data_IF_545538478138
#
_entry.id   IF_545538478138
#
_cell.length_a   1.000
_cell.length_b   1.000
_cell.length_c   1.000
_cell.angle_alpha   90.00
_cell.angle_beta   90.00
_cell.angle_gamma   90.00
#
_symmetry.space_group_name_H-M   'P 1'
#
loop_
_entity.id
_entity.type
_entity.pdbx_description
1 polymer ?
#
# COMPACT_ATOMS: atom_id res chain seq x y z
N UNK A 1 66.85 -25.46 -27.76
CA UNK A 1 67.06 -24.69 -29.37
C UNK A 1 65.55 -23.93 -29.72
N UNK A 2 66.16 -22.74 -29.66
CA UNK A 2 65.72 -21.76 -30.48
C UNK A 2 64.02 -21.92 -31.46
N UNK A 3 62.89 -21.47 -31.57
CA UNK A 3 62.79 -20.31 -31.85
C UNK A 3 61.00 -19.96 -32.22
N UNK A 4 60.84 -18.30 -31.60
CA UNK A 4 60.19 -17.72 -32.62
C UNK A 4 58.42 -18.21 -33.41
N UNK A 5 57.78 -17.35 -33.14
CA UNK A 5 56.96 -16.18 -33.60
C UNK A 5 55.52 -16.08 -33.35
N UNK A 6 54.75 -15.00 -32.82
CA UNK A 6 53.54 -14.25 -33.18
C UNK A 6 52.79 -14.95 -34.16
N UNK A 7 51.35 -14.80 -33.90
CA UNK A 7 50.34 -14.00 -35.02
C UNK A 7 48.99 -13.72 -34.12
N UNK A 8 49.10 -12.19 -34.39
CA UNK A 8 47.71 -11.62 -34.16
C UNK A 8 46.71 -12.03 -35.52
N UNK A 9 45.38 -11.98 -35.39
CA UNK A 9 43.92 -11.80 -36.65
C UNK A 9 43.20 -11.14 -35.77
N UNK A 10 42.71 -9.99 -36.43
CA UNK A 10 41.52 -9.51 -35.83
C UNK A 10 40.85 -10.22 -37.40
N UNK A 11 39.24 -9.47 -36.66
CA UNK A 11 37.41 -9.53 -37.05
C UNK A 11 36.71 -9.31 -35.85
N UNK A 12 36.53 -7.88 -36.37
CA UNK A 12 35.61 -6.89 -36.59
C UNK A 12 34.47 -7.29 -37.03
N UNK A 13 33.37 -6.85 -36.64
CA UNK A 13 31.63 -6.21 -36.66
C UNK A 13 30.88 -7.13 -35.53
N UNK A 14 29.65 -5.97 -35.41
CA UNK A 14 28.93 -5.34 -35.27
C UNK A 14 27.74 -5.63 -35.00
N UNK A 15 26.99 -5.18 -34.44
CA UNK A 15 25.61 -4.50 -34.09
C UNK A 15 25.20 -3.26 -33.52
N UNK A 16 24.90 -1.96 -34.28
CA UNK A 16 24.30 -1.06 -33.98
C UNK A 16 22.95 -0.87 -32.98
N UNK A 17 22.51 -0.20 -32.03
CA UNK A 17 21.72 0.91 -32.27
C UNK A 17 22.20 1.76 -31.01
N UNK A 18 22.00 3.33 -31.77
CA UNK A 18 21.29 4.00 -32.04
C UNK A 18 20.99 4.73 -30.28
N UNK A 19 21.52 5.85 -29.65
CA UNK A 19 21.26 6.65 -29.24
C UNK A 19 19.92 7.00 -28.58
N UNK A 20 20.29 6.81 -26.69
CA UNK A 20 19.88 8.77 -25.70
C UNK A 20 20.66 7.52 -24.29
N UNK A 21 21.40 9.29 -24.30
CA UNK A 21 22.52 9.37 -23.33
C UNK A 21 22.08 9.03 -21.74
N UNK A 22 22.70 8.51 -20.62
CA UNK A 22 23.01 9.04 -19.42
C UNK A 22 22.14 7.96 -18.43
N UNK A 23 22.69 6.88 -18.64
CA UNK A 23 22.44 6.10 -17.23
C UNK A 23 24.39 6.37 -16.68
N UNK A 24 24.32 7.46 -15.29
CA UNK A 24 25.02 7.18 -14.73
C UNK A 24 24.95 6.40 -13.31
N UNK A 25 25.71 5.10 -13.63
CA UNK A 25 26.05 4.67 -12.18
C UNK A 25 26.81 5.05 -11.46
N UNK A 26 25.70 5.79 -10.33
CA UNK A 26 26.41 6.52 -9.41
C UNK A 26 26.14 5.13 -8.18
N UNK A 27 26.68 4.05 -7.90
CA UNK A 27 26.28 3.17 -6.87
C UNK A 27 27.14 4.21 -5.65
N UNK A 28 26.00 4.81 -4.91
CA UNK A 28 26.26 4.87 -3.44
C UNK A 28 26.07 4.04 -2.68
N UNK A 29 27.18 2.98 -1.78
CA UNK A 29 26.27 1.72 -1.25
C UNK A 29 25.65 2.21 -0.01
N UNK A 30 24.77 2.20 0.22
CA UNK A 30 23.84 2.65 1.48
C UNK A 30 23.44 1.45 2.24
N UNK A 31 24.48 1.16 3.13
CA UNK A 31 24.60 -0.14 4.42
C UNK A 31 23.20 -0.19 5.26
N UNK A 32 21.90 0.10 4.44
CA UNK A 32 20.67 -0.27 4.63
C UNK A 32 19.77 -1.29 3.54
N UNK A 33 19.16 -2.58 4.34
CA UNK A 33 19.15 -3.29 4.01
C UNK A 33 17.76 -3.30 2.79
N UNK A 34 17.69 -4.23 1.73
CA UNK A 34 16.71 -3.62 0.48
C UNK A 34 15.45 -3.03 1.39
N UNK A 35 14.83 -2.32 0.87
CA UNK A 35 13.58 -1.80 1.43
C UNK A 35 12.82 -2.86 0.67
N UNK A 36 11.79 -3.69 1.57
CA UNK A 36 10.62 -4.29 1.33
C UNK A 36 9.65 -4.33 0.40
N UNK A 37 9.08 -4.21 -0.31
CA UNK A 37 7.52 -4.07 -0.29
C UNK A 37 6.48 -5.30 -0.46
N UNK A 38 5.45 -5.34 0.59
CA UNK A 38 4.66 -6.20 1.23
C UNK A 38 3.00 -5.90 0.82
N UNK A 39 2.37 -6.76 -0.88
CA UNK A 39 1.03 -6.80 -0.86
C UNK A 39 0.50 -7.42 -0.16
N UNK A 40 -0.72 -7.28 0.86
CA UNK A 40 -1.64 -7.43 1.34
C UNK A 40 -3.00 -7.25 0.73
N UNK A 41 -3.81 -8.36 0.73
CA UNK A 41 -4.99 -8.36 0.22
C UNK A 41 -6.27 -7.69 1.25
N UNK A 42 -6.98 -6.80 0.75
CA UNK A 42 -8.09 -6.18 1.30
C UNK A 42 -9.40 -7.18 2.08
N UNK A 43 -9.18 -8.49 1.44
CA UNK A 43 -9.93 -9.28 1.94
C UNK A 43 -10.57 -9.41 3.49
N UNK A 44 -9.81 -9.12 4.30
CA UNK A 44 -9.24 -9.06 5.31
C UNK A 44 -10.42 -7.80 6.27
N UNK A 45 -11.13 -6.85 5.06
CA UNK A 45 -11.88 -6.00 5.95
C UNK A 45 -13.21 -5.84 6.72
N UNK A 46 -13.18 -5.78 7.98
CA UNK A 46 -14.35 -6.09 8.29
C UNK A 46 -15.12 -4.22 9.15
N UNK A 47 -15.97 -4.64 8.99
CA UNK A 47 -17.20 -3.39 9.72
C UNK A 47 -16.69 -3.38 11.73
N UNK A 48 -16.51 -1.91 11.38
CA UNK A 48 -16.48 -1.52 13.25
C UNK A 48 -17.62 -1.59 13.79
N UNK A 49 -18.14 -2.45 14.65
CA UNK A 49 -19.41 -2.00 15.72
C UNK A 49 -19.15 -0.96 16.38
N UNK A 50 -21.03 -0.14 16.43
CA UNK A 50 -22.04 -0.30 15.13
C UNK A 50 -21.33 -0.06 14.24
N UNK A 51 -22.04 -0.85 13.25
CA UNK A 51 -22.05 -0.35 11.48
C UNK A 51 -22.97 -0.38 10.85
N UNK A 52 -22.99 0.75 9.56
CA UNK A 52 -23.64 0.44 8.70
C UNK A 52 -23.17 0.11 7.03
N UNK A 53 -21.92 -0.25 7.37
CA UNK A 53 -21.20 -0.77 6.34
C UNK A 53 -21.67 -1.97 5.86
N UNK A 54 -21.47 -2.82 4.88
CA UNK A 54 -20.88 -4.09 4.59
C UNK A 54 -19.90 -4.83 3.82
N UNK A 55 -19.15 -5.45 3.92
CA UNK A 55 -17.62 -5.63 3.46
C UNK A 55 -18.17 -6.94 2.59
N UNK A 56 -17.89 -7.20 1.04
CA UNK A 56 -17.62 -8.30 0.43
C UNK A 56 -16.75 -8.42 -0.41
N UNK A 57 -16.31 -9.57 -0.52
CA UNK A 57 -15.64 -10.11 -1.91
C UNK A 57 -15.68 -9.30 -3.19
N UNK A 58 -14.82 -8.86 -3.98
CA UNK A 58 -15.03 -8.45 -5.29
C UNK A 58 -14.58 -9.01 -6.29
N UNK A 59 -14.90 -9.52 -7.58
CA UNK A 59 -14.40 -10.23 -8.29
C UNK A 59 -13.84 -9.18 -9.41
N UNK A 60 -12.05 -9.30 -9.67
CA UNK A 60 -11.66 -8.36 -10.70
C UNK A 60 -11.20 -6.71 -9.87
N UNK A 61 -9.94 -6.84 -9.22
CA UNK A 61 -9.24 -8.55 -9.30
C UNK A 61 -9.62 -9.50 -7.68
N UNK A 62 -9.99 -10.94 -8.06
CA UNK A 62 -10.15 -11.77 -7.17
C UNK A 62 -9.81 -11.47 -5.51
N UNK A 63 -8.85 -10.65 -5.24
CA UNK A 63 -8.72 -10.10 -3.99
C UNK A 63 -8.91 -9.00 -3.75
N UNK A 64 -9.76 -8.42 -4.45
CA UNK A 64 -10.65 -7.25 -4.11
C UNK A 64 -11.86 -6.89 -2.79
N UNK A 65 -12.17 -6.34 -2.54
CA UNK A 65 -13.21 -5.94 -1.93
C UNK A 65 -14.22 -4.99 -2.18
N UNK A 66 -15.71 -5.11 -2.50
CA UNK A 66 -16.42 -4.11 -2.27
C UNK A 66 -17.57 -3.95 -1.08
N UNK A 67 -17.18 -2.33 -0.99
CA UNK A 67 -17.63 -1.90 0.34
C UNK A 67 -19.30 -1.14 -0.08
N UNK A 68 -20.31 -1.45 0.70
CA UNK A 68 -21.98 -0.75 0.46
C UNK A 68 -22.12 -0.33 2.03
N UNK A 69 -23.20 0.70 1.59
CA UNK A 69 -24.09 0.66 3.19
C UNK A 69 -25.81 0.80 2.75
N UNK A 70 -26.43 0.39 3.80
CA UNK A 70 -28.19 0.14 3.39
C UNK A 70 -28.36 2.04 3.83
N UNK A 71 -27.59 2.62 4.70
CA UNK A 71 -28.05 4.31 4.69
C UNK A 71 -27.61 5.23 4.53
N UNK A 72 -27.25 6.32 3.96
CA UNK A 72 -26.39 7.36 3.77
C UNK A 72 -25.72 7.48 5.61
N UNK A 73 -24.13 7.54 5.07
CA UNK A 73 -23.22 7.98 5.95
C UNK A 73 -22.54 9.36 5.87
N UNK A 74 -22.80 10.22 6.81
CA UNK A 74 -22.16 11.73 7.49
C UNK A 74 -20.96 11.20 7.76
N UNK A 75 -20.08 12.50 7.94
CA UNK A 75 -19.10 12.87 8.69
C UNK A 75 -18.65 12.24 10.03
N UNK A 76 -20.26 12.56 10.69
CA UNK A 76 -20.16 12.69 12.07
C UNK A 76 -20.23 11.14 12.80
N UNK A 77 -20.96 10.42 11.43
CA UNK A 77 -21.51 8.56 11.98
C UNK A 77 -20.03 7.87 12.23
N UNK A 78 -19.11 8.65 11.76
CA UNK A 78 -17.95 7.57 12.84
C UNK A 78 -17.83 6.04 11.64
N UNK A 79 -18.64 5.71 10.70
CA UNK A 79 -18.37 4.41 10.23
C UNK A 79 -17.05 3.80 9.67
N UNK A 80 -16.82 3.32 10.49
CA UNK A 80 -15.16 2.24 9.59
C UNK A 80 -15.43 1.28 9.30
N UNK A 81 -13.98 0.62 8.30
CA UNK A 81 -13.54 -0.82 8.52
C UNK A 81 -12.38 -1.17 8.92
N UNK A 82 -12.04 -2.14 9.38
CA UNK A 82 -10.68 -2.37 9.71
C UNK A 82 -10.18 -3.51 9.15
N UNK A 83 -8.31 -3.65 8.53
CA UNK A 83 -8.06 -4.44 8.40
C UNK A 83 -7.03 -4.93 9.26
N UNK A 84 -6.91 -5.83 10.13
CA UNK A 84 -5.69 -6.76 10.74
C UNK A 84 -4.51 -7.02 9.98
N UNK A 85 -3.24 -6.30 10.02
CA UNK A 85 -2.17 -6.82 9.50
C UNK A 85 -1.26 -7.82 9.88
N UNK A 86 -0.80 -8.55 8.73
CA UNK A 86 -0.37 -10.14 9.21
C UNK A 86 0.73 -9.04 8.07
N UNK A 87 2.27 -8.63 8.73
CA UNK A 87 3.50 -8.33 8.48
C UNK A 87 4.84 -8.26 8.97
N UNK A 88 5.70 -9.01 8.67
CA UNK A 88 6.95 -9.39 9.26
C UNK A 88 7.62 -8.81 10.27
N UNK A 89 7.84 -8.72 11.22
CA UNK A 89 8.00 -7.73 12.69
C UNK A 89 9.78 -7.62 12.35
N UNK A 90 10.25 -8.46 12.17
CA UNK A 90 11.60 -9.27 11.86
C UNK A 90 12.26 -9.46 10.67
N UNK A 91 13.61 -9.24 10.52
CA UNK A 91 14.34 -9.62 9.32
C UNK A 91 15.90 -9.78 10.23
N UNK A 92 16.75 -10.97 9.52
CA UNK A 92 17.79 -10.83 10.16
C UNK A 92 18.36 -10.34 11.52
N UNK A 93 17.46 -10.67 12.80
CA UNK A 93 17.68 -10.01 13.79
C UNK A 93 17.32 -8.71 13.58
N UNK A 94 16.79 -7.74 12.84
CA UNK A 94 16.86 -6.56 12.80
C UNK A 94 15.01 -6.33 13.23
N UNK A 95 14.59 -5.21 13.44
CA UNK A 95 13.18 -4.85 13.53
C UNK A 95 12.94 -4.34 12.38
N UNK A 96 11.35 -4.85 11.80
CA UNK A 96 11.30 -3.92 11.13
C UNK A 96 10.01 -3.35 10.95
N UNK A 97 10.01 -1.98 9.97
CA UNK A 97 9.08 -1.06 10.49
C UNK A 97 8.82 -0.84 9.30
N UNK A 98 7.35 0.04 9.28
CA UNK A 98 6.69 0.45 7.99
C UNK A 98 6.98 1.99 8.17
N UNK A 99 7.38 1.97 6.60
CA UNK A 99 7.20 3.57 6.27
C UNK A 99 6.97 4.29 5.33
N UNK A 100 5.73 3.51 4.62
CA UNK A 100 4.51 3.60 3.67
C UNK A 100 3.70 3.18 3.49
N UNK A 101 2.93 3.32 3.17
CA UNK A 101 1.83 2.49 2.64
C UNK A 101 0.98 2.96 1.40
N UNK A 102 0.20 2.06 0.32
CA UNK A 102 -1.10 2.47 -0.61
C UNK A 102 -1.73 1.78 -0.64
N UNK A 103 -3.01 3.14 -0.79
CA UNK A 103 -4.19 2.17 -0.74
C UNK A 103 -4.93 2.28 -2.38
N UNK A 104 -4.93 1.13 -2.96
CA UNK A 104 -5.68 1.17 -4.31
C UNK A 104 -7.15 1.06 -4.41
N UNK A 105 -7.97 2.25 -4.72
CA UNK A 105 -9.24 2.03 -4.59
C UNK A 105 -9.85 2.70 -6.22
N UNK A 106 -11.38 2.37 -5.92
CA UNK A 106 -12.52 3.34 -6.85
C UNK A 106 -13.74 3.70 -6.43
N UNK A 107 -14.41 4.64 -6.61
CA UNK A 107 -15.36 5.11 -6.19
C UNK A 107 -16.68 5.06 -7.19
N UNK A 108 -17.46 3.91 -7.11
CA UNK A 108 -18.94 3.98 -7.88
C UNK A 108 -19.74 5.01 -7.41
N UNK A 109 -19.99 6.44 -7.68
CA UNK A 109 -20.94 7.11 -7.42
C UNK A 109 -21.47 7.69 -8.67
N UNK A 110 -23.12 7.78 -8.43
CA UNK A 110 -23.99 8.76 -9.54
C UNK A 110 -22.95 10.34 -9.27
N UNK A 111 -23.17 10.28 -8.03
CA UNK A 111 -22.71 12.09 -7.96
C UNK A 111 -21.33 12.19 -7.21
N UNK A 112 -20.51 12.72 -8.08
CA UNK A 112 -19.32 12.65 -8.12
C UNK A 112 -18.97 13.83 -6.30
N UNK A 113 -17.82 13.06 -5.94
CA UNK A 113 -17.71 13.89 -4.20
C UNK A 113 -18.63 13.53 -3.63
N UNK A 114 -19.27 12.95 -3.52
CA UNK A 114 -20.43 12.60 -2.14
C UNK A 114 -20.05 11.25 -1.63
N UNK A 115 -19.78 10.51 -2.29
CA UNK A 115 -18.78 9.37 -1.47
C UNK A 115 -17.54 9.14 -1.58
N UNK A 116 -16.76 8.70 -0.25
CA UNK A 116 -15.48 9.21 -0.18
C UNK A 116 -15.15 8.54 1.06
N UNK A 117 -13.15 7.99 1.35
CA UNK A 117 -12.80 7.79 2.65
C UNK A 117 -12.41 8.61 2.83
N UNK A 118 -12.99 8.99 4.11
CA UNK A 118 -12.89 10.51 4.67
C UNK A 118 -11.18 10.08 5.36
N UNK A 119 -10.64 8.98 5.67
CA UNK A 119 -9.67 8.75 6.60
C UNK A 119 -8.73 7.70 6.32
N UNK A 120 -7.47 7.56 6.08
CA UNK A 120 -6.54 6.30 6.51
C UNK A 120 -6.01 6.88 7.61
N UNK A 121 -6.14 5.29 8.53
CA UNK A 121 -5.23 4.97 9.56
C UNK A 121 -4.64 3.97 9.98
N UNK A 122 -3.58 3.79 10.82
CA UNK A 122 -2.60 2.77 11.18
C UNK A 122 -2.87 2.81 12.81
N UNK A 123 -3.17 1.86 13.42
CA UNK A 123 -3.34 1.98 14.98
C UNK A 123 -2.47 0.76 15.20
N UNK A 124 -1.77 0.64 16.85
CA UNK A 124 -1.91 -0.30 17.13
C UNK A 124 -2.65 -1.02 18.54
N UNK A 125 -2.89 -2.25 18.14
CA UNK A 125 -3.43 -2.49 19.50
C UNK A 125 -2.84 -2.46 20.88
N UNK A 126 -3.10 -1.72 21.81
CA UNK A 126 -2.05 -2.23 23.19
C UNK A 126 -2.26 -2.94 24.24
N UNK A 127 -4.26 -2.73 24.40
CA UNK A 127 -4.41 -3.67 25.30
C UNK A 127 -5.68 -4.29 24.30
N UNK A 128 -6.91 -5.01 25.39
CA UNK A 128 -7.95 -5.61 24.81
C UNK A 128 -8.80 -4.18 24.46
N UNK A 129 -8.64 -3.14 25.27
CA UNK A 129 -9.77 -2.18 24.74
C UNK A 129 -9.05 -0.51 24.21
N UNK A 130 -7.84 -1.30 24.45
CA UNK A 130 -7.02 0.42 23.58
C UNK A 130 -6.12 -0.07 22.29
N UNK A 131 -6.41 1.28 21.50
CA UNK A 131 -5.32 1.49 20.67
C UNK A 131 -4.54 2.77 20.36
N UNK A 132 -3.20 2.57 19.99
CA UNK A 132 -2.66 3.57 19.65
C UNK A 132 -2.54 4.43 18.30
N UNK A 133 -3.19 5.12 18.10
CA UNK A 133 -2.78 5.66 16.76
C UNK A 133 -1.42 5.96 16.65
N UNK A 134 -0.89 5.45 15.36
CA UNK A 134 0.53 5.57 14.74
C UNK A 134 0.57 6.34 13.99
N UNK A 135 -0.47 6.70 12.85
CA UNK A 135 -0.31 7.39 11.52
C UNK A 135 -1.46 8.05 11.28
N UNK A 136 -2.47 8.92 11.06
CA UNK A 136 -3.39 9.17 10.71
C UNK A 136 -3.67 10.00 9.88
N UNK A 137 -3.63 9.99 8.63
CA UNK A 137 -4.04 10.57 7.30
C UNK A 137 -5.48 11.12 6.96
N UNK A 138 -5.75 12.39 6.74
CA UNK A 138 -7.56 12.89 6.73
C UNK A 138 -7.35 13.56 4.83
N UNK A 139 -6.74 12.78 4.51
CA UNK A 139 -6.70 13.21 3.12
C UNK A 139 -8.19 12.81 2.45
N UNK A 140 -8.91 13.18 2.02
CA UNK A 140 -10.14 12.77 1.57
C UNK A 140 -9.97 12.57 -0.20
N UNK A 141 -10.30 10.72 -0.36
CA UNK A 141 -10.03 10.16 -1.46
C UNK A 141 -11.35 9.98 -1.82
N UNK A 142 -11.58 10.50 -3.31
CA UNK A 142 -13.01 10.66 -3.40
C UNK A 142 -12.94 10.15 -5.45
N UNK A 143 -11.43 9.20 -5.71
CA UNK A 143 -12.15 9.07 -6.87
C UNK A 143 -12.90 8.11 -7.69
N UNK A 144 -13.25 8.68 -8.87
CA UNK A 144 -14.28 7.46 -9.33
C UNK A 144 -13.82 6.86 -10.66
N UNK A 145 -12.29 6.82 -10.79
CA UNK A 145 -11.56 5.90 -11.50
C UNK A 145 -10.42 5.38 -10.66
N UNK A 146 -10.12 4.40 -10.96
CA UNK A 146 -8.93 3.28 -10.66
C UNK A 146 -7.14 3.97 -9.73
N UNK A 147 -7.41 4.32 -8.89
CA UNK A 147 -5.55 5.09 -8.46
C UNK A 147 -5.81 4.52 -6.88
N UNK A 148 -4.33 4.97 -7.03
CA UNK A 148 -3.90 4.76 -5.37
C UNK A 148 -3.03 5.81 -4.50
N UNK A 149 -3.79 5.86 -3.58
CA UNK A 149 -3.25 6.79 -2.12
C UNK A 149 -2.11 6.06 -1.74
N UNK A 150 -0.85 6.95 -1.41
CA UNK A 150 0.05 6.89 -0.63
C UNK A 150 0.17 7.64 0.45
N UNK A 151 0.63 6.88 1.59
CA UNK A 151 0.95 7.49 2.51
C UNK A 151 2.59 7.34 2.85
N UNK A 152 3.10 8.13 3.08
CA UNK A 152 4.41 7.90 3.83
C UNK A 152 5.06 9.11 4.77
N UNK A 153 6.28 8.84 4.93
CA UNK A 153 7.23 9.53 5.79
C UNK A 153 6.50 9.02 7.41
N UNK A 154 6.76 7.87 7.64
CA UNK A 154 6.62 7.98 9.01
C UNK A 154 7.26 6.31 9.52
N UNK A 155 7.19 5.98 10.65
CA UNK A 155 8.15 4.93 10.95
C UNK A 155 7.04 3.84 12.21
N UNK A 156 6.84 3.07 11.88
CA UNK A 156 5.67 2.58 12.66
C UNK A 156 6.39 1.10 12.93
N UNK A 157 6.78 0.91 14.41
CA UNK A 157 7.52 -0.40 14.60
C UNK A 157 6.21 -1.44 14.42
N UNK A 158 6.38 -2.55 14.24
CA UNK A 158 5.20 -3.77 13.98
C UNK A 158 5.64 -4.91 15.19
N UNK A 159 5.19 -4.12 16.15
CA UNK A 159 5.11 -5.06 17.42
C UNK A 159 3.52 -5.04 17.72
N UNK A 160 3.21 -6.88 17.71
CA UNK A 160 1.66 -6.50 18.04
C UNK A 160 1.06 -6.20 17.09
N UNK A 161 -0.53 -6.60 17.27
CA UNK A 161 -1.48 -6.44 15.98
C UNK A 161 -1.42 -4.75 15.66
N UNK A 162 -1.72 -4.44 14.29
CA UNK A 162 -1.25 -3.28 13.49
C UNK A 162 -2.83 -3.59 12.58
N UNK A 163 -3.19 -2.50 13.24
CA UNK A 163 -4.51 -2.31 12.13
C UNK A 163 -4.66 -1.22 11.12
N UNK A 164 -4.95 -1.62 9.88
CA UNK A 164 -4.97 -0.75 9.05
C UNK A 164 -6.77 0.05 8.84
N UNK A 165 -7.23 1.65 9.66
CA UNK A 165 -8.66 1.54 9.66
C UNK A 165 -9.07 2.64 8.45
N UNK A 166 -10.57 2.18 8.17
CA UNK A 166 -10.57 3.17 6.85
C UNK A 166 -11.73 4.16 7.30
N UNK A 167 -11.79 5.22 7.22
CA UNK A 167 -13.30 5.58 7.90
C UNK A 167 -14.18 6.39 6.73
N UNK A 168 -15.23 5.83 6.83
CA UNK A 168 -16.28 5.83 5.36
C UNK A 168 -17.39 7.39 5.16
N UNK A 169 -17.70 7.94 4.10
CA UNK A 169 -18.92 8.46 3.84
C UNK A 169 -19.09 7.80 3.00
N UNK A 170 -20.70 8.22 3.10
CA UNK A 170 -21.56 7.76 1.56
C UNK A 170 -22.68 8.40 1.75
N UNK A 171 -22.68 9.44 0.16
CA UNK A 171 -23.87 10.21 -0.40
C UNK A 171 -25.10 9.75 -0.50
N UNK A 172 -24.84 8.35 -0.93
CA UNK A 172 -25.98 7.32 -1.50
C UNK A 172 -25.78 6.00 -1.10
N UNK A 173 -26.74 5.55 -1.05
CA UNK A 173 -27.15 3.71 -0.61
C UNK A 173 -26.75 2.62 -1.97
N UNK A 174 -26.75 3.14 -3.13
CA UNK A 174 -26.56 2.54 -4.43
C UNK A 174 -24.49 2.79 -4.54
N UNK A 175 -24.38 3.94 -3.78
CA UNK A 175 -22.69 3.76 -4.31
C UNK A 175 -22.30 2.73 -3.51
N UNK A 176 -21.10 2.55 -3.93
CA UNK A 176 -19.90 1.66 -3.53
C UNK A 176 -18.56 2.09 -3.70
N UNK A 177 -17.64 1.71 -2.63
CA UNK A 177 -16.30 1.78 -2.37
C UNK A 177 -15.51 0.68 -2.81
N UNK A 178 -14.63 0.25 -3.86
CA UNK A 178 -13.84 -0.96 -4.02
C UNK A 178 -12.46 -0.50 -3.64
N UNK A 179 -12.13 -1.26 -3.05
CA UNK A 179 -10.27 -1.33 -2.73
C UNK A 179 -10.07 -2.42 -3.01
N UNK A 180 -8.70 -2.43 -3.86
CA UNK A 180 -8.21 -3.43 -5.20
C UNK A 180 -6.89 -4.23 -4.49
N UNK A 181 -6.04 -2.98 -3.71
CA UNK A 181 -4.83 -3.69 -2.81
C UNK A 181 -4.54 -2.99 -1.86
N UNK A 182 -3.03 -3.22 -0.74
CA UNK A 182 -2.78 -2.33 -0.20
C UNK A 182 -1.33 -2.58 -0.53
N UNK A 183 -0.61 -2.11 -0.84
CA UNK A 183 1.10 -2.52 -0.46
C UNK A 183 1.65 -1.38 0.52
N UNK A 184 2.26 -2.35 1.38
CA UNK A 184 2.86 -1.65 2.51
C UNK A 184 4.90 -1.84 1.77
N UNK A 185 5.44 -0.54 2.80
CA UNK A 185 6.74 -0.40 2.15
C UNK A 185 7.26 -0.61 3.39
N UNK A 186 8.32 -1.45 4.09
CA UNK A 186 9.13 -2.14 4.90
C UNK A 186 10.80 -1.91 4.98
N UNK A 187 11.08 -1.34 5.92
CA UNK A 187 12.63 -1.00 6.29
C UNK A 187 13.21 -1.80 7.49
N UNK A 188 14.39 -1.46 7.70
CA UNK A 188 14.75 -2.61 8.57
C UNK A 188 15.82 -1.95 9.55
N UNK A 189 15.25 -1.63 10.79
CA UNK A 189 16.49 -0.39 11.83
C UNK A 189 17.17 -1.49 12.91
N UNK A 190 17.91 -1.20 12.82
CA UNK A 190 18.95 -1.47 13.99
C UNK A 190 18.61 -1.64 15.48
#
# INVERSE_FOLDING_TARGET
MIKLQHIVLIIIAVVLFSSCAAWKNSSTESKEGPELEVWTSPLGFVPSPPSLVSVRPYCCPSTAIEIATSMPIRENDYQWINLGLTLPSKRNTKEVVITEFELCYTIESASSGTTYISQTRLSKLTTSDSSLVIRDDSTRLASTTPTCHKVSAFDARIDGTINLELKLVFGDTSDKIRIGGIKFTLDSKD
#
